data_IF_901976811731
#
_entry.id   IF_901976811731
#
_cell.length_a   1.000
_cell.length_b   1.000
_cell.length_c   1.000
_cell.angle_alpha   90.00
_cell.angle_beta   90.00
_cell.angle_gamma   90.00
#
_symmetry.space_group_name_H-M   'P 1'
#
loop_
_entity.id
_entity.type
_entity.pdbx_description
1 polymer ?
#
# COMPACT_ATOMS: atom_id res chain seq x y z
N UNK A 1 23.87 -38.69 -95.49
CA UNK A 1 24.62 -39.51 -94.12
C UNK A 1 24.54 -38.86 -93.08
N UNK A 2 23.63 -39.27 -91.98
CA UNK A 2 23.10 -38.39 -91.29
C UNK A 2 23.99 -39.45 -89.99
N UNK A 3 24.62 -38.25 -89.07
CA UNK A 3 25.25 -38.47 -87.39
C UNK A 3 24.47 -38.00 -86.54
N UNK A 4 24.00 -38.79 -86.00
CA UNK A 4 22.96 -38.25 -84.79
C UNK A 4 23.93 -38.06 -83.62
N UNK A 5 23.84 -37.37 -82.84
CA UNK A 5 24.55 -36.50 -81.92
C UNK A 5 23.67 -37.23 -80.86
N UNK A 6 24.20 -37.75 -79.91
CA UNK A 6 23.62 -38.65 -78.55
C UNK A 6 23.72 -37.32 -77.66
N UNK A 7 22.72 -36.82 -76.69
CA UNK A 7 22.59 -35.66 -76.13
C UNK A 7 22.44 -36.53 -74.58
N UNK A 8 23.94 -36.37 -74.15
CA UNK A 8 23.89 -37.09 -72.85
C UNK A 8 23.43 -36.05 -71.77
N UNK A 9 22.48 -36.55 -71.07
CA UNK A 9 21.56 -35.77 -69.92
C UNK A 9 22.58 -35.76 -68.55
N UNK A 10 23.30 -35.15 -68.45
CA UNK A 10 23.74 -34.94 -66.95
C UNK A 10 22.53 -34.44 -66.22
N UNK A 11 22.06 -35.23 -64.95
CA UNK A 11 21.39 -35.25 -63.95
C UNK A 11 22.60 -34.39 -62.67
N UNK A 12 22.23 -33.47 -62.58
CA UNK A 12 22.78 -33.15 -61.37
C UNK A 12 22.01 -32.81 -60.12
N UNK A 13 22.35 -33.78 -59.03
CA UNK A 13 21.63 -33.68 -58.27
C UNK A 13 22.03 -32.66 -57.06
N UNK A 14 20.77 -32.13 -56.91
CA UNK A 14 21.65 -30.85 -56.04
C UNK A 14 21.50 -31.22 -54.59
N UNK A 15 21.88 -31.77 -53.90
CA UNK A 15 21.93 -32.14 -52.95
C UNK A 15 21.41 -30.59 -51.90
N UNK A 16 19.96 -30.77 -51.77
CA UNK A 16 19.86 -29.25 -50.55
C UNK A 16 20.14 -29.42 -49.21
N UNK A 17 21.29 -28.41 -48.66
CA UNK A 17 21.63 -28.57 -47.56
C UNK A 17 20.58 -27.37 -47.05
N UNK A 18 19.38 -28.10 -46.16
CA UNK A 18 18.58 -27.17 -45.38
C UNK A 18 19.36 -27.05 -44.57
N UNK A 19 18.87 -24.75 -44.20
CA UNK A 19 19.33 -24.52 -43.12
C UNK A 19 19.01 -24.97 -41.64
N UNK A 20 19.50 -25.38 -40.86
CA UNK A 20 19.26 -25.74 -39.48
C UNK A 20 19.25 -24.45 -38.93
N UNK A 21 17.94 -23.63 -38.82
CA UNK A 21 17.77 -22.86 -38.04
C UNK A 21 17.52 -22.79 -36.85
N UNK A 22 18.79 -22.88 -36.23
CA UNK A 22 18.51 -22.65 -34.53
C UNK A 22 18.15 -21.21 -33.74
N UNK A 23 16.70 -21.82 -33.71
CA UNK A 23 16.11 -20.38 -32.99
C UNK A 23 16.71 -20.38 -31.40
N UNK A 24 17.67 -19.41 -31.39
CA UNK A 24 17.76 -18.79 -30.07
C UNK A 24 16.65 -18.27 -29.38
N UNK A 25 16.18 -19.15 -28.70
CA UNK A 25 14.30 -18.47 -28.04
C UNK A 25 15.33 -17.99 -26.83
N UNK A 26 15.10 -16.11 -26.93
CA UNK A 26 15.09 -15.07 -26.34
C UNK A 26 14.60 -15.73 -25.15
N UNK A 27 15.07 -15.78 -23.96
CA UNK A 27 14.13 -16.02 -23.08
C UNK A 27 13.95 -14.66 -22.50
N UNK A 28 12.77 -14.23 -22.57
CA UNK A 28 11.99 -12.72 -22.01
C UNK A 28 12.18 -13.34 -20.37
N UNK A 29 12.91 -12.87 -19.68
CA UNK A 29 12.44 -12.53 -17.93
C UNK A 29 11.42 -11.43 -17.79
N UNK A 30 10.35 -12.16 -17.62
CA UNK A 30 9.26 -11.62 -17.58
C UNK A 30 9.28 -10.75 -15.73
N UNK A 31 9.88 -9.36 -15.84
CA UNK A 31 9.71 -8.70 -14.76
C UNK A 31 8.46 -9.17 -14.29
N UNK A 32 8.00 -9.26 -13.00
CA UNK A 32 6.66 -9.36 -12.35
C UNK A 32 6.44 -7.51 -12.43
N UNK A 33 4.89 -7.54 -12.58
CA UNK A 33 4.75 -6.05 -12.36
C UNK A 33 4.72 -5.80 -11.55
N UNK A 34 4.69 -4.61 -11.17
CA UNK A 34 5.03 -3.89 -10.04
C UNK A 34 3.16 -4.04 -9.51
N UNK A 35 2.63 -3.96 -8.88
CA UNK A 35 1.05 -3.55 -8.43
C UNK A 35 0.68 -2.40 -8.51
N UNK A 36 0.21 -1.99 -8.84
CA UNK A 36 -0.49 0.07 -9.01
C UNK A 36 -1.96 -0.37 -8.42
N UNK A 37 -1.59 0.45 -7.02
CA UNK A 37 -2.93 0.65 -6.49
C UNK A 37 -3.33 1.85 -5.73
N UNK A 38 -3.90 2.81 -5.95
CA UNK A 38 -4.25 4.10 -5.14
C UNK A 38 -5.10 3.70 -3.52
N UNK A 39 -4.31 3.77 -3.04
CA UNK A 39 -4.70 3.67 -1.45
C UNK A 39 -4.85 5.05 -0.49
N UNK A 40 -6.67 5.05 -0.41
CA UNK A 40 -6.87 6.29 0.40
C UNK A 40 -7.49 6.57 1.43
N UNK A 41 -6.87 7.09 2.49
CA UNK A 41 -7.52 7.04 4.11
C UNK A 41 -8.21 8.14 4.65
N UNK A 42 -9.03 7.84 4.74
CA UNK A 42 -10.10 8.77 5.78
C UNK A 42 -10.46 8.24 7.23
N UNK A 43 -9.99 10.10 8.15
CA UNK A 43 -9.91 10.08 9.12
C UNK A 43 -11.25 10.90 9.65
N UNK A 44 -12.15 10.48 11.30
CA UNK A 44 -13.13 10.71 11.53
C UNK A 44 -13.20 10.89 13.05
N UNK A 45 -13.59 11.95 13.69
CA UNK A 45 -13.32 11.82 15.38
C UNK A 45 -15.25 11.90 15.74
N UNK A 46 -15.22 10.95 16.77
CA UNK A 46 -16.78 10.94 17.28
C UNK A 46 -16.75 12.26 17.89
N UNK A 47 -15.93 13.33 18.36
CA UNK A 47 -15.67 14.58 18.87
C UNK A 47 -14.62 15.43 18.76
N UNK A 48 -14.82 17.25 18.21
CA UNK A 48 -13.70 17.97 18.30
C UNK A 48 -13.11 18.40 19.54
N UNK A 49 -13.68 17.96 20.63
CA UNK A 49 -13.20 19.02 21.74
C UNK A 49 -13.22 17.66 22.77
N UNK A 50 -12.08 16.73 23.77
CA UNK A 50 -12.65 16.23 24.52
C UNK A 50 -12.19 16.99 26.17
N UNK A 51 -13.18 16.42 26.87
CA UNK A 51 -12.70 16.90 28.72
C UNK A 51 -11.60 15.61 29.42
N UNK A 52 -11.17 16.77 30.12
CA UNK A 52 -9.86 15.73 30.80
C UNK A 52 -10.86 14.50 31.93
N UNK A 53 -10.11 13.27 31.36
CA UNK A 53 -10.59 12.01 31.90
C UNK A 53 -11.80 11.47 31.57
N UNK A 54 -12.05 11.92 30.10
CA UNK A 54 -12.77 11.47 29.01
C UNK A 54 -12.02 10.63 27.93
N UNK A 55 -12.47 9.75 27.22
CA UNK A 55 -11.81 9.33 26.02
C UNK A 55 -12.56 10.06 24.59
N UNK A 56 -11.72 9.96 23.60
CA UNK A 56 -12.27 10.27 22.02
C UNK A 56 -11.57 9.13 21.33
N UNK A 57 -12.59 8.99 20.11
CA UNK A 57 -12.59 7.73 19.39
C UNK A 57 -12.16 8.01 17.89
N UNK A 58 -11.09 7.75 17.29
CA UNK A 58 -11.04 7.98 15.91
C UNK A 58 -11.45 6.93 15.37
N UNK A 59 -12.03 6.90 13.74
CA UNK A 59 -12.04 5.69 13.11
C UNK A 59 -11.19 6.48 11.64
N UNK A 60 -10.21 5.52 11.79
CA UNK A 60 -9.57 5.79 10.06
C UNK A 60 -10.25 4.32 8.96
N UNK A 61 -10.59 4.84 7.69
CA UNK A 61 -10.99 4.11 7.12
C UNK A 61 -10.28 4.37 5.71
N UNK A 62 -9.62 3.10 5.51
CA UNK A 62 -8.01 2.50 4.43
C UNK A 62 -8.91 1.86 3.21
N UNK A 63 -9.36 2.76 1.80
CA UNK A 63 -9.51 1.94 0.98
C UNK A 63 -8.44 1.96 -0.43
N UNK A 64 -8.37 0.53 -1.02
CA UNK A 64 -8.10 0.62 -2.00
C UNK A 64 -8.64 0.74 -3.17
N UNK A 65 -8.59 2.30 -4.09
CA UNK A 65 -9.33 2.41 -4.89
C UNK A 65 -9.16 1.99 -6.56
N UNK A 66 -8.12 0.92 -6.35
CA UNK A 66 -7.52 -0.37 -7.01
C UNK A 66 -6.81 0.37 -8.16
N UNK A 67 -6.28 -0.15 -9.80
CA UNK A 67 -7.05 -1.02 -10.01
C UNK A 67 -6.57 -2.16 -9.65
N UNK A 68 -5.47 -2.96 -8.80
CA UNK A 68 -4.79 -3.84 -8.40
C UNK A 68 -4.95 -4.16 -7.12
N UNK A 69 -4.52 -5.42 -6.58
CA UNK A 69 -4.58 -5.84 -4.75
C UNK A 69 -3.42 -5.25 -4.42
N UNK A 70 -3.19 -4.19 -3.40
CA UNK A 70 -2.53 -4.22 -2.58
C UNK A 70 -2.09 -4.86 -1.39
N UNK A 71 -0.51 -5.01 -1.38
CA UNK A 71 0.05 -5.91 -0.44
C UNK A 71 0.98 -5.44 0.37
N UNK A 72 1.00 -5.67 1.43
CA UNK A 72 1.53 -4.72 2.93
C UNK A 72 1.45 -3.70 3.00
N UNK A 73 -0.14 -3.31 3.55
CA UNK A 73 -0.38 -2.01 3.28
C UNK A 73 -0.61 -1.84 4.83
N UNK A 74 -0.34 -0.76 5.58
CA UNK A 74 -0.25 -0.69 6.71
C UNK A 74 -0.92 0.98 7.13
N UNK A 75 -1.92 1.00 8.02
CA UNK A 75 -2.36 2.11 9.23
C UNK A 75 -2.07 2.30 10.00
N UNK A 76 -1.00 3.80 10.42
CA UNK A 76 -0.57 3.87 11.33
C UNK A 76 -1.29 5.14 11.66
N UNK A 77 -1.42 5.90 13.01
CA UNK A 77 -1.37 6.57 14.25
C UNK A 77 -0.46 7.76 14.50
N UNK A 78 -0.20 8.63 14.04
CA UNK A 78 0.82 9.80 14.90
C UNK A 78 -0.05 10.74 15.52
N UNK A 79 0.51 10.40 17.33
CA UNK A 79 -0.83 10.65 18.22
C UNK A 79 0.29 12.09 18.54
N UNK A 80 -0.23 13.34 19.29
CA UNK A 80 0.73 14.48 19.90
C UNK A 80 0.03 14.18 21.58
N UNK A 81 1.75 14.50 22.12
CA UNK A 81 2.08 14.35 23.47
C UNK A 81 0.74 14.25 24.50
N UNK A 82 -0.14 15.41 23.74
CA UNK A 82 -1.47 15.76 24.56
C UNK A 82 -2.44 14.70 24.76
N UNK A 83 -2.29 13.79 23.95
CA UNK A 83 -3.42 12.56 24.35
C UNK A 83 -2.33 10.96 24.08
N UNK A 84 -3.11 10.33 25.22
CA UNK A 84 -2.55 8.96 25.50
C UNK A 84 -3.23 7.65 24.28
N UNK A 85 -3.13 7.00 23.93
CA UNK A 85 -3.49 5.93 23.81
C UNK A 85 -4.26 4.91 25.00
N UNK A 86 -5.24 4.49 24.18
CA UNK A 86 -6.15 3.85 25.40
C UNK A 86 -6.61 2.25 25.00
N UNK A 87 -6.54 2.04 23.52
CA UNK A 87 -6.42 1.10 22.86
C UNK A 87 -7.00 0.92 21.24
N UNK A 88 -6.21 0.18 20.49
CA UNK A 88 -6.36 -0.03 18.89
C UNK A 88 -7.06 -1.05 18.56
N UNK A 89 -8.12 -1.01 17.42
CA UNK A 89 -8.54 -2.23 16.94
C UNK A 89 -8.66 -2.07 15.11
N UNK A 90 -8.64 -2.95 14.82
CA UNK A 90 -8.48 -3.09 13.71
C UNK A 90 -9.44 -4.44 13.37
N UNK A 91 -10.39 -4.05 12.16
CA UNK A 91 -11.58 -4.94 11.75
C UNK A 91 -11.38 -6.18 10.95
N UNK A 92 -9.86 -5.82 10.36
CA UNK A 92 -9.09 -7.13 9.79
C UNK A 92 -8.02 -6.72 10.32
N UNK A 93 -6.67 -7.85 10.08
CA UNK A 93 -5.31 -7.67 10.17
C UNK A 93 -4.66 -7.52 11.53
N UNK A 94 -3.42 -7.77 12.03
CA UNK A 94 -2.50 -7.51 13.10
C UNK A 94 -2.79 -6.10 13.67
N UNK A 95 -2.99 -5.57 15.12
CA UNK A 95 -2.26 -5.01 16.01
C UNK A 95 -1.26 -5.36 16.96
N UNK A 96 0.12 -4.69 15.91
CA UNK A 96 1.15 -5.18 16.95
C UNK A 96 1.00 -3.95 18.07
N UNK A 97 2.05 -3.89 19.28
CA UNK A 97 1.11 -3.32 20.57
C UNK A 97 1.75 -1.77 20.19
N UNK A 98 1.20 -1.07 19.01
CA UNK A 98 1.94 0.24 18.22
C UNK A 98 0.30 1.02 18.02
N UNK A 99 -0.01 1.91 17.75
CA UNK A 99 -0.53 2.35 17.05
C UNK A 99 -0.75 2.22 15.36
N UNK A 100 -0.59 0.95 15.07
CA UNK A 100 -0.99 0.54 13.76
C UNK A 100 -1.77 -0.35 13.29
N UNK A 101 -2.23 -0.85 12.33
CA UNK A 101 -2.72 -2.10 11.83
C UNK A 101 -2.28 -2.51 10.32
N UNK A 102 -1.82 -3.61 10.70
CA UNK A 102 -1.41 -4.08 9.58
C UNK A 102 -2.36 -5.24 8.61
N UNK A 103 -2.07 -5.28 7.24
CA UNK A 103 -2.58 -5.77 6.31
C UNK A 103 -2.09 -6.76 4.66
N UNK A 104 -1.56 -7.67 5.52
CA UNK A 104 -1.00 -8.40 4.22
C UNK A 104 -1.68 -8.36 2.95
N UNK A 105 -2.88 -7.89 2.89
CA UNK A 105 -3.67 -7.67 1.42
C UNK A 105 -4.33 -6.61 1.41
N UNK A 106 -4.94 -5.95 0.78
CA UNK A 106 -5.88 -5.02 0.88
C UNK A 106 -6.55 -5.39 -0.99
N UNK A 107 -7.89 -6.06 -1.19
CA UNK A 107 -8.32 -6.17 -2.23
C UNK A 107 -8.34 -5.01 -3.46
N UNK A 108 -8.70 -4.79 -4.62
CA UNK A 108 -9.15 -3.81 -4.94
C UNK A 108 -10.90 -3.77 -4.72
N UNK A 109 -11.00 -2.53 -4.41
CA UNK A 109 -12.22 -2.29 -4.17
C UNK A 109 -12.54 -2.23 -2.56
N UNK A 110 -11.57 -2.87 -2.07
CA UNK A 110 -12.28 -3.03 -0.48
C UNK A 110 -11.50 -2.11 0.57
N UNK A 111 -11.88 -2.07 1.54
CA UNK A 111 -12.03 -1.28 2.45
C UNK A 111 -11.99 -1.87 4.21
N UNK A 112 -10.88 -1.11 4.78
CA UNK A 112 -10.92 -1.51 6.44
C UNK A 112 -11.28 -0.27 7.01
N UNK A 113 -11.36 -0.67 8.46
CA UNK A 113 -11.84 0.04 9.25
C UNK A 113 -10.57 0.22 10.54
N UNK A 114 -9.92 0.54 10.89
CA UNK A 114 -8.97 0.60 12.36
C UNK A 114 -9.86 1.81 13.04
N UNK A 115 -9.76 1.78 14.33
CA UNK A 115 -10.49 2.59 15.78
C UNK A 115 -9.36 2.50 16.69
N UNK A 116 -9.20 3.87 16.93
CA UNK A 116 -8.58 4.25 18.15
C UNK A 116 -9.15 4.85 18.57
N UNK A 117 -8.80 4.45 20.52
CA UNK A 117 -9.31 4.99 22.16
C UNK A 117 -8.49 5.91 21.87
N UNK A 118 -8.06 7.30 22.36
CA UNK A 118 -6.83 8.08 22.84
C UNK A 118 -8.37 9.29 24.58
N UNK A 119 -7.36 9.14 25.64
CA UNK A 119 -7.35 10.00 26.24
C UNK A 119 -6.57 11.33 26.95
N UNK A 120 -6.99 12.66 27.17
CA UNK A 120 -6.18 13.35 27.77
C UNK A 120 -5.03 13.48 28.24
N UNK A 121 -3.58 13.77 28.19
CA UNK A 121 -2.72 12.92 29.25
C UNK A 121 -2.70 13.92 30.35
N UNK A 122 -3.13 13.48 31.30
CA UNK A 122 -2.80 14.37 32.51
C UNK A 122 -1.45 15.28 32.71
N UNK A 123 -1.64 16.58 33.19
CA UNK A 123 -0.99 17.75 33.47
C UNK A 123 -0.83 18.14 32.02
N UNK A 124 -1.42 17.94 31.15
CA UNK A 124 -0.92 19.23 29.60
C UNK A 124 -1.41 20.66 30.12
N UNK A 125 -0.09 21.48 29.86
CA UNK A 125 -0.37 22.60 30.15
C UNK A 125 -1.59 23.31 29.35
N UNK A 126 -2.34 24.67 29.96
CA UNK A 126 -3.08 25.54 29.51
C UNK A 126 -3.27 25.89 28.02
N UNK A 127 -1.98 26.19 27.51
CA UNK A 127 -1.24 26.88 26.33
C UNK A 127 -1.70 25.55 25.43
N UNK A 128 -1.52 24.36 25.66
CA UNK A 128 -1.26 22.86 24.82
C UNK A 128 -2.49 22.19 24.79
N UNK A 129 -3.70 22.89 24.26
CA UNK A 129 -5.23 22.26 24.36
C UNK A 129 -5.18 21.92 22.90
N UNK A 130 -4.44 21.97 22.07
CA UNK A 130 -5.02 21.61 20.76
C UNK A 130 -3.71 20.55 20.47
N UNK A 131 -4.01 19.61 20.27
CA UNK A 131 -3.50 17.94 19.11
C UNK A 131 -3.59 17.42 18.06
N UNK A 132 -2.96 17.46 17.44
CA UNK A 132 -3.09 17.21 15.35
C UNK A 132 -3.00 15.43 15.51
N UNK A 133 -3.88 14.69 15.85
CA UNK A 133 -3.91 13.30 15.35
C UNK A 133 -3.81 12.89 13.85
N UNK A 134 -3.34 12.20 13.29
CA UNK A 134 -2.66 12.08 11.69
C UNK A 134 -2.88 10.46 11.54
N UNK A 135 -3.81 10.33 10.82
CA UNK A 135 -3.82 8.80 10.35
C UNK A 135 -3.01 8.71 9.05
N UNK A 136 -2.01 7.87 8.84
CA UNK A 136 -1.52 7.94 7.34
C UNK A 136 -1.40 6.40 6.98
N UNK A 137 -1.02 6.20 5.34
CA UNK A 137 -0.83 4.39 5.05
C UNK A 137 0.61 4.48 5.07
N UNK A 138 0.74 3.52 5.38
CA UNK A 138 2.85 2.90 5.11
C UNK A 138 2.41 1.78 4.58
N UNK A 139 3.61 1.39 3.64
CA UNK A 139 3.81 0.42 2.48
C UNK A 139 5.35 -0.33 3.42
N UNK A 140 5.02 -1.88 3.41
CA UNK A 140 6.02 -2.52 4.38
C UNK A 140 7.21 -3.05 3.66
N UNK A 141 7.06 -2.54 1.81
CA UNK A 141 7.94 -3.36 1.07
C UNK A 141 8.41 -2.45 0.48
N UNK A 142 9.59 -2.09 0.57
CA UNK A 142 10.49 -0.78 -1.13
C UNK A 142 10.26 -1.95 -1.90
N UNK A 143 9.16 -1.15 -3.17
CA UNK A 143 9.49 -1.29 -4.68
C UNK A 143 10.65 -1.20 -5.37
N UNK A 144 11.52 -0.66 -5.10
CA UNK A 144 13.01 -0.67 -5.66
C UNK A 144 13.88 -2.18 -4.80
N UNK A 145 13.45 -3.19 -4.92
CA UNK A 145 13.91 -4.37 -4.23
C UNK A 145 13.16 -5.34 -4.38
N UNK A 146 11.41 -5.29 -4.01
CA UNK A 146 10.46 -6.44 -4.42
C UNK A 146 9.06 -6.11 -5.62
N UNK A 147 9.47 -7.41 -6.15
CA UNK A 147 8.02 -7.17 -7.71
C UNK A 147 6.55 -7.25 -6.62
N UNK A 148 7.06 -7.80 -6.08
CA UNK A 148 5.70 -7.83 -5.46
C UNK A 148 5.11 -6.96 -4.56
N UNK A 149 5.76 -5.30 -4.10
CA UNK A 149 5.16 -4.41 -3.97
C UNK A 149 4.24 -4.02 -4.52
N UNK A 150 3.61 -3.15 -3.55
CA UNK A 150 2.22 -1.87 -3.96
C UNK A 150 2.85 -0.58 -4.71
N UNK A 151 2.95 -0.19 -5.69
CA UNK A 151 2.83 1.19 -5.95
C UNK A 151 1.90 1.98 -5.74
N UNK A 152 1.47 2.95 -5.21
CA UNK A 152 0.84 3.81 -5.09
C UNK A 152 0.74 5.47 -5.87
N UNK A 153 0.14 5.47 -7.41
CA UNK A 153 0.92 6.83 -8.08
C UNK A 153 0.06 8.53 -7.09
N UNK A 154 -0.79 7.88 -6.26
CA UNK A 154 -1.74 9.03 -5.51
C UNK A 154 -0.80 9.29 -4.15
N UNK A 155 -0.07 9.43 -3.66
CA UNK A 155 0.55 9.61 -2.16
C UNK A 155 -0.29 10.80 -1.53
N UNK A 156 -0.80 11.36 -2.09
CA UNK A 156 -1.71 12.91 -1.72
C UNK A 156 -2.79 12.59 -1.03
N UNK A 157 -3.57 11.50 -1.03
CA UNK A 157 -4.41 10.22 -0.60
C UNK A 157 -4.07 9.83 0.72
N UNK A 158 -2.82 9.40 0.84
CA UNK A 158 -2.17 8.27 2.08
C UNK A 158 -2.38 8.94 3.37
N UNK A 159 -2.40 10.36 3.37
CA UNK A 159 -2.43 10.75 5.38
C UNK A 159 -3.40 11.71 4.97
N UNK A 160 -3.97 12.32 6.73
CA UNK A 160 -5.10 13.02 6.68
C UNK A 160 -5.09 13.31 8.16
N UNK A 161 -5.19 14.37 8.63
CA UNK A 161 -4.87 14.87 9.84
C UNK A 161 -6.08 15.21 10.74
N UNK A 162 -6.63 15.42 12.02
CA UNK A 162 -7.29 16.42 12.39
C UNK A 162 -7.09 17.06 13.63
N UNK A 163 -7.73 18.03 13.74
CA UNK A 163 -7.26 18.57 15.27
C UNK A 163 -8.34 18.58 16.37
N UNK A 164 -7.61 18.24 17.63
CA UNK A 164 -8.49 17.64 18.70
C UNK A 164 -8.26 19.12 19.85
N UNK A 165 -8.91 19.67 20.33
CA UNK A 165 -9.12 20.19 21.37
C UNK A 165 -9.49 19.60 22.74
N UNK A 166 -8.52 20.11 23.66
CA UNK A 166 -8.59 19.60 24.74
C UNK A 166 -9.63 20.61 26.06
N UNK A 167 -10.47 20.65 26.41
CA UNK A 167 -11.15 21.28 27.59
C UNK A 167 -11.50 20.88 28.83
N UNK A 168 -11.69 21.43 29.83
CA UNK A 168 -12.06 21.15 31.57
C UNK A 168 -10.92 22.26 32.13
N UNK A 169 -11.08 21.90 33.12
CA UNK A 169 -9.55 22.53 34.48
C UNK A 169 -8.83 21.04 34.46
N UNK A 170 -7.73 21.58 34.61
CA UNK A 170 -6.57 20.73 35.00
C UNK A 170 -7.08 20.65 36.79
N UNK A 171 -6.67 19.52 37.21
CA UNK A 171 -6.88 19.31 38.47
C UNK A 171 -5.71 19.80 39.13
N UNK A 172 -5.75 21.15 39.33
CA UNK A 172 -4.51 21.55 40.49
C UNK A 172 -3.99 20.24 41.53
N UNK A 173 -2.95 19.90 42.06
CA UNK A 173 -2.60 19.22 42.65
C UNK A 173 -2.87 19.69 44.15
#
# INVERSE_FOLDING_TARGET
>A
MNKLMKFRRFIVTILGILPLILSLGTSQVAFAATSTSDIAITLVADQNHVKMGQTITYTATMTNLGPQDAFFVDVGFSMPDQLNLVSMTCDRGISPDTPFCEYSTLAAGETVVSTLVATPTPGVPTYAREGTVTANVFFEVDCSFDPNCTFDPNSGNNSVSIITRLTGKLAHP
#
